data_IF_849119979452
#
_entry.id   IF_849119979452
#
_cell.length_a   1.000
_cell.length_b   1.000
_cell.length_c   1.000
_cell.angle_alpha   90.00
_cell.angle_beta   90.00
_cell.angle_gamma   90.00
#
_symmetry.space_group_name_H-M   'P 1'
#
loop_
_entity.id
_entity.type
_entity.pdbx_description
1 polymer ?
#
# COMPACT_ATOMS: atom_id res chain seq x y z
N UNK A 1 6.71 -7.79 -8.29
CA UNK A 1 6.05 -8.03 -6.40
C UNK A 1 7.38 -8.43 -5.58
N UNK A 2 8.45 -9.17 -6.34
CA UNK A 2 9.90 -9.28 -4.99
C UNK A 2 10.42 -8.07 -5.00
N UNK A 3 10.65 -6.83 -5.93
CA UNK A 3 11.62 -5.65 -5.45
C UNK A 3 10.29 -5.08 -4.85
N UNK A 4 9.35 -4.83 -4.57
CA UNK A 4 8.56 -4.38 -4.19
C UNK A 4 8.81 -4.37 -3.02
N UNK A 5 8.83 -5.84 -2.37
CA UNK A 5 8.70 -6.22 -0.90
C UNK A 5 10.23 -5.98 -0.25
N UNK A 6 11.16 -6.09 -1.35
CA UNK A 6 12.57 -6.03 -1.04
C UNK A 6 12.83 -3.95 -0.24
N UNK A 7 12.00 -3.97 -1.16
CA UNK A 7 11.81 -2.26 -1.36
C UNK A 7 10.94 -1.70 0.32
N UNK A 8 10.19 -2.51 0.75
CA UNK A 8 9.23 -2.49 1.86
C UNK A 8 10.60 -2.78 2.37
N UNK A 9 10.95 -3.95 3.08
CA UNK A 9 11.74 -4.60 3.98
C UNK A 9 12.97 -3.47 4.29
N UNK A 10 13.43 -2.51 3.32
CA UNK A 10 14.30 -1.67 4.06
C UNK A 10 14.10 -0.76 4.69
N UNK A 11 12.74 -0.21 3.60
CA UNK A 11 12.14 1.23 5.05
C UNK A 11 11.73 0.41 5.95
N UNK A 12 11.40 -1.04 6.62
CA UNK A 12 11.43 -0.88 7.60
C UNK A 12 12.46 -1.11 8.64
N UNK A 13 13.70 -1.50 8.20
CA UNK A 13 15.18 -1.16 8.65
C UNK A 13 15.51 -0.03 9.11
N UNK A 14 15.22 1.44 8.18
CA UNK A 14 15.42 2.14 8.45
C UNK A 14 14.58 3.04 9.33
N UNK A 15 13.26 2.70 9.04
CA UNK A 15 12.44 3.40 10.65
C UNK A 15 13.01 2.78 11.76
N UNK A 16 13.25 1.70 11.88
CA UNK A 16 13.77 1.16 13.34
C UNK A 16 14.92 1.65 13.63
N UNK A 17 16.31 2.00 12.60
CA UNK A 17 17.23 2.73 12.79
C UNK A 17 16.83 3.91 13.58
N UNK A 18 16.67 4.32 12.97
CA UNK A 18 15.52 5.34 12.82
C UNK A 18 15.12 5.63 14.56
N UNK A 19 14.55 5.03 14.54
CA UNK A 19 13.57 4.53 16.24
C UNK A 19 14.82 4.68 17.52
N UNK A 20 15.85 4.05 17.00
CA UNK A 20 16.62 3.34 17.67
C UNK A 20 17.88 4.90 17.92
N UNK A 21 18.46 5.63 16.81
CA UNK A 21 18.99 6.70 16.90
C UNK A 21 18.30 7.62 17.99
N UNK A 22 17.11 8.13 18.05
CA UNK A 22 16.49 8.76 19.02
C UNK A 22 16.01 8.54 20.19
N UNK A 23 16.00 7.36 20.58
CA UNK A 23 16.62 6.63 21.58
C UNK A 23 17.55 6.80 22.29
N UNK A 24 19.01 6.75 21.73
CA UNK A 24 20.50 7.05 21.92
C UNK A 24 20.55 8.77 21.97
N UNK A 25 20.35 9.73 21.19
CA UNK A 25 20.33 11.07 21.24
C UNK A 25 19.47 11.39 22.55
N UNK A 26 18.13 10.46 22.97
CA UNK A 26 17.44 11.23 24.07
C UNK A 26 18.40 10.64 25.70
N UNK A 27 18.84 9.35 25.58
CA UNK A 27 20.09 9.19 26.56
C UNK A 27 21.12 9.91 26.87
N UNK A 28 21.59 10.21 25.69
CA UNK A 28 22.61 11.12 26.00
C UNK A 28 22.81 12.33 26.40
N UNK A 29 21.59 12.69 25.65
CA UNK A 29 21.01 14.17 26.43
C UNK A 29 21.00 14.17 28.20
N UNK A 30 20.50 13.43 28.36
CA UNK A 30 19.97 12.76 29.56
C UNK A 30 21.59 12.47 30.40
N UNK A 31 22.47 11.63 30.20
CA UNK A 31 23.90 11.78 30.67
C UNK A 31 24.44 13.18 30.46
N UNK A 32 24.75 14.04 29.59
CA UNK A 32 25.00 15.03 29.49
C UNK A 32 24.73 15.94 30.51
N UNK A 33 22.96 16.31 30.97
CA UNK A 33 22.75 16.33 31.68
C UNK A 33 23.15 16.48 33.47
N UNK A 34 22.88 15.24 33.53
CA UNK A 34 23.03 14.70 34.82
C UNK A 34 24.81 14.52 35.41
N UNK A 35 25.84 14.43 34.28
CA UNK A 35 27.35 14.95 34.81
C UNK A 35 27.40 16.84 34.73
N UNK A 36 26.19 17.60 34.79
CA UNK A 36 26.90 18.65 34.78
C UNK A 36 25.74 19.12 35.88
N UNK A 37 25.00 18.12 36.28
CA UNK A 37 24.16 18.09 37.45
C UNK A 37 25.21 17.08 38.70
N UNK A 38 25.89 16.44 38.91
CA UNK A 38 26.67 15.97 39.64
C UNK A 38 27.87 16.89 40.56
N UNK A 39 28.34 18.09 39.76
CA UNK A 39 29.26 18.95 40.54
C UNK A 39 28.28 20.21 41.33
N UNK A 40 26.89 20.05 42.13
CA UNK A 40 26.34 20.35 43.12
C UNK A 40 25.89 19.28 44.24
N UNK A 41 26.52 18.54 44.84
CA UNK A 41 25.97 17.70 45.95
C UNK A 41 25.39 17.68 46.73
N UNK A 42 25.07 19.34 47.34
CA UNK A 42 24.16 20.11 48.07
C UNK A 42 23.07 20.56 47.89
N UNK A 43 22.07 19.84 47.06
CA UNK A 43 20.74 19.84 46.95
C UNK A 43 20.04 18.71 46.79
N UNK A 44 19.46 18.06 47.70
CA UNK A 44 18.79 17.08 48.02
C UNK A 44 17.09 17.37 47.35
N UNK A 45 16.92 18.36 46.28
CA UNK A 45 15.71 18.60 45.78
C UNK A 45 15.57 17.36 44.87
N UNK A 46 14.51 16.57 45.51
CA UNK A 46 13.57 15.45 44.25
C UNK A 46 13.35 16.51 42.76
N UNK A 47 14.28 16.27 41.57
CA UNK A 47 13.66 17.57 40.61
C UNK A 47 12.94 16.87 40.37
N UNK A 48 11.52 16.80 39.73
CA UNK A 48 10.51 16.15 39.65
C UNK A 48 10.12 16.50 38.21
N UNK A 49 11.23 17.87 37.31
CA UNK A 49 11.42 17.69 35.98
C UNK A 49 12.17 16.57 35.20
N UNK A 50 13.04 16.22 35.83
CA UNK A 50 14.06 15.07 35.60
C UNK A 50 13.40 13.58 34.90
N UNK A 51 12.32 13.77 36.27
CA UNK A 51 11.50 12.15 36.23
C UNK A 51 10.43 12.85 34.83
N UNK A 52 10.03 13.89 34.71
CA UNK A 52 9.13 14.05 33.67
C UNK A 52 9.71 14.32 32.01
N UNK A 53 10.93 14.55 32.39
CA UNK A 53 11.46 14.33 30.58
C UNK A 53 11.62 12.95 30.11
N UNK A 54 12.26 11.99 31.42
CA UNK A 54 12.48 10.58 31.38
C UNK A 54 10.61 10.25 30.65
N UNK A 55 9.97 10.48 31.39
CA UNK A 55 8.62 9.88 31.00
C UNK A 55 8.19 10.66 29.81
N UNK A 56 8.41 11.44 28.94
CA UNK A 56 8.12 12.13 28.28
C UNK A 56 8.87 11.31 26.96
N UNK A 57 10.37 11.89 27.18
CA UNK A 57 11.14 10.43 26.70
C UNK A 57 10.35 9.20 25.64
N UNK A 58 10.29 8.43 27.14
CA UNK A 58 9.78 7.08 26.94
C UNK A 58 8.32 7.09 26.05
N UNK A 59 7.66 7.86 26.63
CA UNK A 59 6.35 8.25 25.67
C UNK A 59 6.33 8.67 24.42
N UNK A 60 7.12 9.08 24.02
CA UNK A 60 7.44 9.61 22.45
C UNK A 60 7.84 8.28 22.04
N UNK A 61 8.88 7.58 22.75
CA UNK A 61 9.08 6.14 21.97
C UNK A 61 7.86 5.34 21.58
N UNK A 62 7.68 4.98 22.48
CA UNK A 62 5.98 4.03 23.09
C UNK A 62 5.34 4.37 22.10
N UNK A 63 4.88 5.82 21.70
CA UNK A 63 4.02 6.45 20.80
C UNK A 63 4.27 5.61 19.34
N UNK A 64 5.87 5.91 19.12
CA UNK A 64 6.26 6.00 17.88
C UNK A 64 6.53 4.63 17.06
N UNK A 65 6.71 3.67 18.29
CA UNK A 65 6.43 2.38 18.14
C UNK A 65 5.53 1.92 17.92
N UNK A 66 3.97 2.39 18.56
CA UNK A 66 2.66 1.74 18.42
C UNK A 66 1.90 2.05 17.15
N UNK A 67 2.34 3.59 16.98
CA UNK A 67 2.10 4.17 15.41
C UNK A 67 2.50 3.33 14.79
N UNK A 68 3.66 2.71 14.47
CA UNK A 68 4.56 2.09 13.52
C UNK A 68 4.03 0.68 13.10
N UNK A 69 3.40 0.09 14.93
CA UNK A 69 2.68 -1.17 14.56
C UNK A 69 1.30 -1.20 13.81
N UNK A 70 0.51 -0.20 14.13
CA UNK A 70 -0.47 0.44 13.69
C UNK A 70 -0.56 0.43 11.79
N UNK A 71 0.54 1.37 11.47
CA UNK A 71 1.06 0.93 9.96
C UNK A 71 1.20 0.06 9.24
N UNK A 72 1.74 -0.33 10.07
CA UNK A 72 1.87 -2.02 9.13
C UNK A 72 1.10 -3.12 9.15
N UNK A 73 0.04 -2.58 9.92
CA UNK A 73 -1.29 -3.81 10.13
C UNK A 73 -2.06 -2.95 8.94
N UNK A 74 -2.15 -1.83 9.00
CA UNK A 74 -3.02 -1.09 7.88
C UNK A 74 -2.58 -1.37 6.19
N UNK A 75 -1.11 -1.26 6.16
CA UNK A 75 -0.50 -1.66 5.13
C UNK A 75 -0.53 -3.14 4.68
N UNK A 76 -0.22 -4.10 5.70
CA UNK A 76 -0.89 -5.21 5.12
C UNK A 76 -2.37 -5.77 4.79
N UNK A 77 -2.93 -5.23 5.10
CA UNK A 77 -4.56 -5.17 5.05
C UNK A 77 -4.97 -4.51 3.85
N UNK A 78 -4.16 -2.98 3.50
CA UNK A 78 -4.29 -2.62 2.24
C UNK A 78 -4.07 -3.45 0.85
N UNK A 79 -2.57 -4.22 1.33
CA UNK A 79 -1.85 -5.00 0.15
C UNK A 79 -3.01 -6.58 -0.10
N UNK A 80 -3.01 -6.80 1.32
CA UNK A 80 -4.09 -8.16 0.86
C UNK A 80 -4.88 -8.11 0.42
N UNK A 81 -5.60 -6.95 0.45
CA UNK A 81 -6.86 -6.28 -0.15
C UNK A 81 -7.21 -6.10 -1.53
N UNK A 82 -5.66 -5.23 -2.35
CA UNK A 82 -4.92 -5.34 -3.12
C UNK A 82 -5.07 -6.96 -3.81
N UNK A 83 -4.34 -7.41 -3.62
CA UNK A 83 -4.27 -9.06 -4.31
C UNK A 83 -5.25 -9.75 -4.11
N UNK A 84 -6.10 -9.66 -2.98
CA UNK A 84 -7.59 -10.60 -3.51
C UNK A 84 -8.67 -9.84 -4.80
N UNK A 85 -8.05 -8.65 -4.27
CA UNK A 85 -9.07 -7.70 -5.75
C UNK A 85 -8.43 -8.15 -7.26
N UNK A 86 -7.23 -8.65 -7.03
CA UNK A 86 -6.76 -8.81 -8.44
C UNK A 86 -6.65 -10.63 -9.01
N UNK A 87 -6.97 -11.60 -7.78
CA UNK A 87 -7.17 -12.46 -7.89
C UNK A 87 -8.99 -12.66 -8.38
N UNK A 88 -9.60 -11.92 -7.94
CA UNK A 88 -11.04 -12.13 -7.88
C UNK A 88 -11.51 -11.64 -9.47
N UNK A 89 -10.34 -10.67 -10.17
CA UNK A 89 -10.98 -10.30 -11.20
C UNK A 89 -10.49 -11.71 -12.27
N UNK A 90 -9.42 -12.38 -12.03
CA UNK A 90 -8.87 -13.62 -12.90
C UNK A 90 -10.14 -15.04 -12.55
N UNK A 91 -10.44 -15.01 -11.21
CA UNK A 91 -11.58 -16.24 -11.42
C UNK A 91 -12.63 -15.58 -12.05
N UNK A 92 -13.21 -14.42 -11.68
CA UNK A 92 -14.58 -14.31 -12.96
C UNK A 92 -13.95 -14.40 -14.03
N UNK A 93 -12.79 -13.67 -14.90
CA UNK A 93 -12.48 -14.68 -16.29
C UNK A 93 -12.61 -15.96 -16.60
N UNK A 94 -12.24 -16.44 -15.54
CA UNK A 94 -12.14 -18.39 -15.77
C UNK A 94 -13.69 -18.60 -15.95
N UNK A 95 -14.24 -18.20 -14.91
CA UNK A 95 -15.87 -18.76 -14.56
C UNK A 95 -16.58 -18.21 -15.72
N UNK A 96 -16.43 -16.98 -16.35
CA UNK A 96 -17.44 -16.39 -17.31
C UNK A 96 -17.00 -17.37 -19.12
N UNK A 97 -15.33 -17.02 -19.21
CA UNK A 97 -14.78 -17.74 -20.08
C UNK A 97 -15.25 -19.49 -20.16
N UNK A 98 -15.29 -20.26 -18.99
CA UNK A 98 -15.51 -21.33 -19.03
C UNK A 98 -17.74 -21.44 -19.37
N UNK A 99 -18.20 -21.14 -19.12
CA UNK A 99 -19.45 -20.55 -19.52
C UNK A 99 -19.80 -20.32 -20.92
N UNK A 100 -19.13 -19.11 -21.54
CA UNK A 100 -19.27 -18.98 -23.25
C UNK A 100 -18.55 -20.13 -23.46
N UNK A 101 -17.74 -20.84 -23.10
CA UNK A 101 -17.35 -22.20 -23.86
C UNK A 101 -18.51 -23.20 -23.95
N UNK A 102 -19.06 -23.34 -22.88
CA UNK A 102 -20.43 -24.43 -22.57
C UNK A 102 -21.25 -23.87 -23.64
N UNK A 103 -21.50 -22.34 -23.73
CA UNK A 103 -22.66 -22.12 -24.39
C UNK A 103 -22.89 -22.00 -25.87
N UNK A 104 -21.42 -21.92 -26.31
CA UNK A 104 -21.04 -21.79 -27.88
C UNK A 104 -21.69 -22.48 -28.83
N UNK A 105 -21.86 -23.55 -28.25
CA UNK A 105 -22.57 -24.94 -29.35
C UNK A 105 -24.30 -24.46 -29.12
N UNK A 106 -24.55 -24.09 -28.18
CA UNK A 106 -25.94 -23.60 -28.32
C UNK A 106 -26.31 -22.35 -28.74
N UNK A 107 -25.47 -21.08 -28.88
CA UNK A 107 -25.68 -19.72 -29.59
C UNK A 107 -25.24 -20.32 -31.13
N UNK A 108 -24.79 -21.12 -31.36
CA UNK A 108 -24.75 -21.43 -32.83
C UNK A 108 -25.75 -22.34 -32.93
N UNK A 109 -26.50 -23.20 -32.29
CA UNK A 109 -27.67 -23.82 -33.02
C UNK A 109 -28.91 -22.65 -33.01
N UNK A 110 -28.82 -21.80 -31.95
CA UNK A 110 -30.35 -20.90 -32.15
C UNK A 110 -29.85 -20.26 -33.35
N UNK A 111 -28.36 -19.59 -34.12
CA UNK A 111 -28.48 -18.44 -34.61
C UNK A 111 -29.16 -19.03 -36.22
N UNK A 112 -29.48 -20.81 -36.50
CA UNK A 112 -30.18 -21.29 -37.76
C UNK A 112 -31.46 -20.58 -37.71
N UNK A 113 -32.87 -20.53 -36.77
CA UNK A 113 -33.53 -20.00 -36.59
C UNK A 113 -33.32 -18.24 -36.64
N UNK A 114 -34.03 -17.91 -37.62
CA UNK A 114 -34.77 -16.45 -37.69
C UNK A 114 -34.86 -15.66 -37.41
N UNK A 115 -35.49 -15.85 -35.76
CA UNK A 115 -35.81 -14.82 -35.03
C UNK A 115 -34.28 -14.60 -33.70
N UNK A 116 -33.07 -15.63 -33.99
CA UNK A 116 -32.15 -15.73 -33.14
C UNK A 116 -30.42 -15.42 -34.16
N UNK A 117 -31.16 -15.01 -35.15
CA UNK A 117 -30.08 -14.65 -36.54
C UNK A 117 -28.16 -13.87 -35.48
N UNK A 118 -28.57 -13.51 -34.58
CA UNK A 118 -27.84 -12.34 -33.94
C UNK A 118 -27.22 -12.95 -32.88
N UNK A 119 -27.65 -14.25 -32.30
CA UNK A 119 -27.35 -14.83 -30.99
C UNK A 119 -25.67 -15.47 -31.09
N UNK A 120 -25.40 -15.57 -32.44
CA UNK A 120 -23.64 -16.15 -32.10
C UNK A 120 -22.59 -14.82 -32.29
N UNK A 121 -23.54 -13.90 -33.03
CA UNK A 121 -22.46 -12.19 -33.31
C UNK A 121 -21.93 -11.75 -31.89
N UNK A 122 -23.07 -12.27 -30.94
CA UNK A 122 -23.63 -11.31 -29.53
C UNK A 122 -23.24 -12.11 -28.37
N UNK A 123 -22.58 -13.88 -28.96
CA UNK A 123 -22.00 -14.36 -28.40
C UNK A 123 -20.63 -14.29 -28.58
N UNK A 124 -20.04 -14.00 -29.44
CA UNK A 124 -18.58 -13.57 -29.94
C UNK A 124 -18.00 -12.49 -29.19
N UNK A 125 -18.77 -11.20 -29.65
CA UNK A 125 -18.73 -10.24 -28.63
C UNK A 125 -18.55 -10.56 -27.26
N UNK A 126 -19.22 -10.81 -26.01
CA UNK A 126 -18.77 -11.38 -25.10
C UNK A 126 -17.78 -11.97 -24.77
N UNK A 127 -17.38 -13.00 -25.55
CA UNK A 127 -16.71 -13.96 -25.34
C UNK A 127 -15.08 -13.26 -25.49
N UNK A 128 -14.67 -12.11 -26.42
CA UNK A 128 -13.86 -11.28 -27.15
C UNK A 128 -13.75 -10.07 -25.94
N UNK A 129 -14.65 -9.75 -25.21
CA UNK A 129 -15.12 -8.82 -24.35
C UNK A 129 -14.02 -9.72 -22.69
N UNK A 130 -14.46 -10.86 -22.66
CA UNK A 130 -13.97 -11.54 -21.07
C UNK A 130 -12.67 -11.54 -21.31
N UNK A 131 -11.76 -12.10 -22.91
CA UNK A 131 -10.63 -12.49 -23.44
C UNK A 131 -9.91 -11.25 -22.98
N UNK A 132 -10.61 -10.32 -22.90
CA UNK A 132 -9.62 -8.72 -23.13
C UNK A 132 -9.10 -8.67 -21.17
N UNK A 133 -10.29 -8.85 -20.43
CA UNK A 133 -10.29 -9.09 -18.70
C UNK A 133 -8.42 -9.11 -18.79
N UNK A 134 -7.56 -10.36 -18.70
CA UNK A 134 -6.82 -10.60 -18.83
C UNK A 134 -5.48 -9.09 -19.33
N UNK A 135 -5.72 -9.25 -20.48
CA UNK A 135 -5.01 -7.65 -20.90
C UNK A 135 -4.93 -6.85 -20.36
N UNK A 136 -6.07 -6.23 -19.96
CA UNK A 136 -6.42 -4.88 -19.20
C UNK A 136 -5.68 -5.20 -17.52
N UNK A 137 -5.90 -6.03 -17.25
CA UNK A 137 -5.43 -6.59 -15.96
C UNK A 137 -3.71 -6.71 -15.53
N UNK A 138 -3.36 -7.33 -16.89
CA UNK A 138 -1.93 -7.20 -16.77
C UNK A 138 -1.49 -5.65 -16.82
N UNK A 139 -2.03 -4.60 -17.87
CA UNK A 139 -1.38 -3.66 -18.13
C UNK A 139 -1.74 -2.86 -16.68
N UNK A 140 -3.17 -3.02 -15.97
CA UNK A 140 -3.65 -2.31 -14.32
C UNK A 140 -2.45 -3.00 -13.32
N UNK A 141 -1.81 -3.96 -12.86
CA UNK A 141 -1.11 -4.45 -12.32
C UNK A 141 0.20 -3.76 -12.87
N UNK A 142 0.80 -3.85 -14.30
CA UNK A 142 1.99 -2.82 -13.92
C UNK A 142 2.19 -1.50 -13.70
N UNK A 143 0.96 -0.77 -14.48
CA UNK A 143 0.93 0.27 -13.47
C UNK A 143 0.89 0.91 -12.21
N UNK A 144 -0.10 -0.05 -11.80
CA UNK A 144 0.21 0.04 -10.26
C UNK A 144 1.52 -0.76 -9.27
N UNK A 145 2.16 -1.72 -9.81
CA UNK A 145 3.88 -2.01 -9.30
C UNK A 145 4.50 -0.81 -9.56
N UNK A 146 4.57 0.01 -10.89
CA UNK A 146 5.55 1.02 -10.71
C UNK A 146 5.54 2.40 -10.16
N UNK A 147 3.82 2.27 -9.75
CA UNK A 147 3.49 3.43 -9.23
C UNK A 147 4.25 3.55 -7.12
N UNK A 148 3.98 2.23 -7.31
CA UNK A 148 3.80 1.49 -5.71
C UNK A 148 5.05 1.85 -5.52
N UNK A 149 6.29 1.02 -5.94
CA UNK A 149 7.64 1.07 -6.51
C UNK A 149 8.59 2.66 -6.39
N UNK A 150 7.95 3.71 -7.05
CA UNK A 150 8.00 5.06 -6.82
C UNK A 150 7.42 5.28 -5.64
N UNK A 151 6.28 5.20 -5.19
CA UNK A 151 6.22 5.61 -3.90
C UNK A 151 7.22 5.67 -2.79
N UNK A 152 7.25 3.97 -2.53
CA UNK A 152 8.41 3.71 -1.58
C UNK A 152 9.74 4.02 -1.87
N UNK A 153 9.93 4.34 -2.94
CA UNK A 153 11.19 4.51 -3.08
C UNK A 153 11.83 6.30 -2.70
N UNK A 154 10.33 7.30 -2.58
CA UNK A 154 10.34 8.52 -2.58
C UNK A 154 10.44 8.75 -0.71
N UNK A 155 9.71 7.17 -0.43
CA UNK A 155 9.66 7.77 1.22
C UNK A 155 10.91 6.70 1.97
N UNK A 156 11.84 6.19 1.09
CA UNK A 156 13.45 5.80 1.61
C UNK A 156 14.04 7.22 1.53
N UNK A 157 13.85 8.26 0.38
CA UNK A 157 14.31 9.11 0.58
C UNK A 157 14.44 10.07 1.75
N UNK A 158 12.91 10.30 1.93
CA UNK A 158 12.83 10.82 2.65
C UNK A 158 13.41 10.81 4.15
N UNK A 159 13.10 9.69 4.56
CA UNK A 159 13.53 8.56 5.78
C UNK A 159 15.27 8.76 5.88
N UNK A 160 16.33 8.73 4.86
CA UNK A 160 17.51 8.89 4.67
C UNK A 160 17.64 10.26 4.87
N UNK A 161 17.04 11.32 4.26
CA UNK A 161 17.14 12.80 4.74
C UNK A 161 16.50 13.07 5.86
N UNK A 162 15.70 12.76 6.78
CA UNK A 162 15.46 12.62 8.17
C UNK A 162 16.61 12.37 9.33
N UNK A 163 16.99 10.93 9.18
CA UNK A 163 17.98 10.41 9.45
C UNK A 163 19.59 11.32 9.65
N UNK A 164 19.68 12.29 8.59
CA UNK A 164 20.66 13.31 8.36
C UNK A 164 20.17 14.81 9.14
N UNK A 165 19.08 14.83 9.63
CA UNK A 165 18.62 15.99 10.17
C UNK A 165 17.60 15.87 11.04
N UNK A 166 17.91 15.98 12.48
CA UNK A 166 17.21 15.64 13.69
C UNK A 166 16.08 16.54 13.51
N UNK A 167 15.84 17.90 13.29
CA UNK A 167 14.81 18.59 12.95
C UNK A 167 13.63 18.14 11.87
N UNK A 168 14.27 17.23 10.84
CA UNK A 168 13.45 17.15 9.42
C UNK A 168 12.91 15.85 10.13
N UNK A 169 13.35 15.17 11.22
CA UNK A 169 12.97 13.82 11.81
C UNK A 169 11.75 13.70 12.59
N UNK A 170 11.89 15.05 13.19
CA UNK A 170 10.44 15.75 14.22
C UNK A 170 9.53 15.89 13.17
N UNK A 171 9.81 16.58 12.12
CA UNK A 171 8.95 17.22 11.69
C UNK A 171 8.26 15.85 10.46
N UNK A 172 8.68 14.94 9.99
CA UNK A 172 8.40 13.83 9.38
C UNK A 172 7.67 12.75 10.33
N UNK A 173 7.89 12.44 11.71
CA UNK A 173 7.19 12.23 12.63
C UNK A 173 5.73 12.57 12.90
N UNK A 174 5.88 14.29 12.95
CA UNK A 174 4.40 14.93 12.81
C UNK A 174 3.70 14.84 11.73
N UNK A 175 4.05 14.96 10.58
CA UNK A 175 3.60 14.76 8.91
C UNK A 175 2.74 13.51 8.80
N UNK A 176 3.64 12.13 8.98
CA UNK A 176 3.10 11.01 9.17
C UNK A 176 2.19 10.83 9.92
N UNK A 177 1.69 11.85 11.11
CA UNK A 177 0.67 11.84 12.23
C UNK A 177 -0.59 11.87 11.04
N UNK A 178 -0.74 12.36 9.69
CA UNK A 178 -2.06 12.77 9.30
C UNK A 178 -1.98 12.25 7.62
N UNK A 179 -0.97 11.69 7.40
CA UNK A 179 -0.64 11.35 5.97
C UNK A 179 -0.81 9.94 5.38
N UNK A 180 -1.87 9.82 4.57
CA UNK A 180 -1.86 8.16 3.59
C UNK A 180 -0.57 8.43 3.22
N UNK A 181 0.08 7.23 3.55
CA UNK A 181 1.01 7.29 3.00
C UNK A 181 1.45 6.59 1.57
N UNK A 182 1.62 7.49 0.40
CA UNK A 182 1.69 7.24 -0.93
C UNK A 182 1.44 5.87 -1.62
N UNK A 183 2.24 5.20 -1.13
CA UNK A 183 1.82 3.61 -1.13
C UNK A 183 0.96 3.23 -0.89
N UNK A 184 -0.06 3.49 0.27
CA UNK A 184 -1.21 2.76 0.42
C UNK A 184 -2.08 3.35 0.04
N UNK A 185 -2.16 4.61 -0.63
CA UNK A 185 -3.21 5.42 -1.76
C UNK A 185 -3.08 5.09 -2.96
N UNK A 186 -1.66 4.20 -3.43
CA UNK A 186 -1.66 3.75 -4.65
C UNK A 186 -2.30 2.25 -4.82
N UNK A 187 -1.80 1.60 -3.40
CA UNK A 187 -2.18 0.21 -3.84
C UNK A 187 -3.97 -0.04 -3.19
N UNK A 188 -4.45 1.18 -3.18
CA UNK A 188 -6.37 1.37 -2.60
C UNK A 188 -6.98 1.11 -4.04
N UNK A 189 -6.06 2.25 -4.52
CA UNK A 189 -6.57 2.96 -6.26
C UNK A 189 -6.30 2.21 -7.46
N UNK A 190 -4.65 1.29 -7.18
CA UNK A 190 -5.04 0.04 -7.74
C UNK A 190 -5.80 -1.48 -7.63
N UNK A 191 -6.15 -1.62 -6.26
CA UNK A 191 -7.21 -2.34 -6.19
C UNK A 191 -8.85 -1.85 -6.87
N UNK A 192 -8.83 -0.77 -6.93
CA UNK A 192 -10.33 -0.23 -7.66
C UNK A 192 -9.80 -0.12 -8.80
N UNK A 193 -9.04 -0.08 -9.42
CA UNK A 193 -8.78 0.24 -11.00
C UNK A 193 -9.20 -1.41 -11.25
N UNK A 194 -9.05 -2.42 -10.31
CA UNK A 194 -8.99 -3.64 -10.82
C UNK A 194 -10.36 -4.34 -10.95
N UNK A 195 -10.98 -3.85 -9.86
CA UNK A 195 -12.26 -4.01 -10.21
C UNK A 195 -13.37 -3.18 -11.09
N UNK A 196 -12.82 -2.48 -11.89
CA UNK A 196 -13.39 -1.67 -12.95
C UNK A 196 -13.01 -2.18 -14.05
N UNK A 197 -12.32 -3.00 -14.37
CA UNK A 197 -11.77 -3.78 -15.55
C UNK A 197 -12.95 -4.59 -16.35
N UNK A 198 -14.01 -5.45 -15.36
CA UNK A 198 -15.32 -5.78 -16.45
C UNK A 198 -16.22 -4.82 -17.10
N UNK A 199 -16.26 -3.88 -16.43
CA UNK A 199 -16.95 -2.73 -16.90
C UNK A 199 -16.07 -1.75 -18.18
N UNK A 200 -14.40 -1.24 -17.86
CA UNK A 200 -13.88 -1.25 -19.11
C UNK A 200 -13.87 -1.81 -20.22
N UNK A 201 -13.90 -3.42 -20.33
CA UNK A 201 -13.43 -4.29 -21.37
C UNK A 201 -15.34 -4.69 -21.99
N UNK A 202 -16.05 -4.33 -20.99
CA UNK A 202 -17.26 -4.50 -21.76
C UNK A 202 -18.02 -3.11 -22.97
N UNK A 203 -17.40 -1.81 -22.41
CA UNK A 203 -17.48 -0.60 -23.08
C UNK A 203 -16.90 -0.68 -24.43
N UNK A 204 -15.15 -1.17 -24.18
CA UNK A 204 -14.66 -0.97 -25.53
C UNK A 204 -15.04 -2.24 -26.30
N UNK A 205 -15.84 -2.78 -25.97
CA UNK A 205 -16.33 -3.92 -26.99
C UNK A 205 -18.04 -3.39 -27.35
N UNK A 206 -18.61 -2.36 -26.72
CA UNK A 206 -19.74 -2.11 -26.63
C UNK A 206 -19.56 -0.67 -28.04
N UNK A 207 -18.38 -0.19 -28.09
CA UNK A 207 -18.23 0.56 -29.00
C UNK A 207 -17.77 0.99 -29.93
N UNK A 208 -17.29 -0.38 -30.67
CA UNK A 208 -17.36 -1.06 -31.60
C UNK A 208 -18.44 -1.68 -32.84
N UNK A 209 -19.81 -0.72 -32.14
CA UNK A 209 -21.03 -0.83 -32.81
C UNK A 209 -21.84 -2.26 -32.96
N UNK A 210 -23.12 -1.78 -32.53
CA UNK A 210 -23.34 -1.97 -33.20
C UNK A 210 -24.97 -1.17 -32.86
#
# INVERSE_FOLDING_TARGET
IEEVELLSRNRYALIDSVAVELLHTSLEVERAENEVKDKKWYDFSIDFSAIGDKIAGLYVYVVAKVKMIMFNIIEFIVVTFWQVCTYFVFFLQIIFTGILVILGPLSFAFSVLPAFRDAYIQWIARFVSVSLYSCIAYIVLSISLVVMQYGIEREIEILEYALRNEAAFVMYVGMTSGGVNSFLLTALLGAFAMLTIPFVSTWIVSTTGV
#
